data_IF_841636781355
#
_entry.id   IF_841636781355
#
_cell.length_a   1.000
_cell.length_b   1.000
_cell.length_c   1.000
_cell.angle_alpha   90.00
_cell.angle_beta   90.00
_cell.angle_gamma   90.00
#
_symmetry.space_group_name_H-M   'P 1'
#
loop_
_entity.id
_entity.type
_entity.pdbx_description
1 polymer ?
#
# COMPACT_ATOMS: atom_id res chain seq x y z
N UNK A 1 -9.73 7.98 19.02
CA UNK A 1 -9.58 8.05 17.73
C UNK A 1 -8.30 7.98 17.34
N UNK A 2 -7.02 8.15 17.69
CA UNK A 2 -5.71 8.35 17.78
C UNK A 2 -5.46 6.41 18.01
N UNK A 3 -5.89 5.84 19.39
CA UNK A 3 -5.73 4.21 19.23
C UNK A 3 -6.22 3.51 18.34
N UNK A 4 -6.94 3.68 17.32
CA UNK A 4 -7.59 3.07 16.47
C UNK A 4 -6.44 3.00 15.24
N UNK A 5 -5.99 4.11 14.68
CA UNK A 5 -5.11 3.79 14.09
C UNK A 5 -3.40 3.35 14.16
N UNK A 6 -3.68 3.02 15.63
CA UNK A 6 -2.20 2.76 15.85
C UNK A 6 -2.68 1.23 15.88
N UNK A 7 -3.59 1.00 16.38
CA UNK A 7 -3.92 -0.91 16.64
C UNK A 7 -3.92 -1.14 15.08
N UNK A 8 -4.43 -0.59 14.02
CA UNK A 8 -4.64 -0.85 12.84
C UNK A 8 -3.11 -1.09 12.40
N UNK A 9 -2.09 -0.55 12.74
CA UNK A 9 -0.76 -0.26 11.93
C UNK A 9 0.07 -1.24 12.59
N UNK A 10 -0.66 -1.49 13.90
CA UNK A 10 0.43 -2.98 14.24
C UNK A 10 -0.24 -3.88 14.37
N UNK A 11 -1.00 -4.47 13.58
CA UNK A 11 -1.88 -5.59 13.19
C UNK A 11 -1.58 -5.58 11.82
N UNK A 12 -1.44 -4.42 11.07
CA UNK A 12 -0.51 -4.48 9.41
C UNK A 12 0.60 -5.17 9.44
N UNK A 13 1.33 -4.59 10.31
CA UNK A 13 3.13 -4.92 10.22
C UNK A 13 3.30 -6.33 10.85
N UNK A 14 2.01 -6.84 11.50
CA UNK A 14 2.11 -8.11 12.17
C UNK A 14 1.95 -8.98 10.66
N UNK A 15 0.70 -8.55 10.57
CA UNK A 15 0.62 -9.57 8.91
C UNK A 15 1.59 -9.90 8.11
N UNK A 16 2.15 -8.66 7.84
CA UNK A 16 3.10 -8.46 6.69
C UNK A 16 4.10 -9.44 7.13
N UNK A 17 4.72 -9.14 8.27
CA UNK A 17 6.05 -9.89 8.99
C UNK A 17 5.82 -11.27 9.08
N UNK A 18 4.18 -11.95 9.12
CA UNK A 18 4.48 -13.44 9.43
C UNK A 18 4.31 -13.48 8.14
N UNK A 19 3.06 -12.82 6.84
CA UNK A 19 3.43 -13.70 5.62
C UNK A 19 4.87 -13.63 4.73
N UNK A 20 6.11 -12.67 5.47
CA UNK A 20 7.59 -12.27 5.03
C UNK A 20 8.30 -14.30 5.40
N UNK A 21 7.98 -14.09 6.78
CA UNK A 21 8.64 -15.32 7.20
C UNK A 21 7.96 -17.21 6.44
N UNK A 22 6.66 -16.99 6.32
CA UNK A 22 5.98 -17.86 5.82
C UNK A 22 6.27 -18.45 4.31
N UNK A 23 6.90 -16.98 3.69
CA UNK A 23 6.98 -17.01 2.02
C UNK A 23 8.60 -17.77 2.25
N UNK A 24 9.12 -17.76 3.21
CA UNK A 24 10.73 -18.42 3.05
C UNK A 24 10.66 -19.52 3.58
N UNK A 25 9.25 -20.79 3.53
CA UNK A 25 9.04 -21.92 3.97
C UNK A 25 8.60 -22.44 2.61
N UNK A 26 8.71 -21.91 1.40
CA UNK A 26 8.38 -22.54 0.12
C UNK A 26 9.72 -22.37 -1.27
N UNK A 27 10.81 -23.04 -1.19
CA UNK A 27 11.90 -22.96 -2.09
C UNK A 27 11.37 -22.13 -3.26
N UNK A 28 10.57 -22.21 -4.07
CA UNK A 28 10.86 -21.88 -5.36
C UNK A 28 10.44 -20.04 -5.17
N UNK A 29 9.96 -20.12 -3.99
CA UNK A 29 9.11 -18.82 -3.77
C UNK A 29 10.45 -18.14 -3.42
N UNK A 30 11.52 -18.41 -2.30
CA UNK A 30 12.43 -18.30 -2.03
C UNK A 30 13.82 -17.69 -3.27
N UNK A 31 13.61 -18.91 -4.38
CA UNK A 31 14.54 -18.61 -5.49
C UNK A 31 14.30 -17.38 -6.43
N UNK A 32 12.54 -17.27 -6.60
CA UNK A 32 12.40 -15.81 -7.25
C UNK A 32 12.91 -14.47 -6.26
N UNK A 33 12.44 -14.66 -5.06
CA UNK A 33 13.00 -13.70 -4.93
C UNK A 33 14.18 -13.22 -4.50
N UNK A 34 14.99 -14.14 -4.32
CA UNK A 34 16.80 -14.47 -4.75
C UNK A 34 17.06 -13.16 -6.16
N UNK A 35 16.94 -13.93 -7.06
CA UNK A 35 16.45 -13.49 -8.42
C UNK A 35 15.76 -12.42 -8.45
N UNK A 36 14.69 -11.62 -8.33
CA UNK A 36 14.53 -10.46 -8.27
C UNK A 36 15.27 -9.32 -7.18
N UNK A 37 15.37 -9.57 -6.53
CA UNK A 37 16.54 -8.66 -5.65
C UNK A 37 17.99 -8.54 -6.35
N UNK A 38 18.74 -9.76 -6.96
CA UNK A 38 19.58 -9.42 -7.81
C UNK A 38 19.27 -8.60 -8.32
N UNK A 39 18.42 -8.60 -9.47
CA UNK A 39 18.54 -8.20 -10.43
C UNK A 39 17.62 -6.47 -10.07
N UNK A 40 17.16 -6.38 -9.16
CA UNK A 40 16.44 -5.22 -8.84
C UNK A 40 17.44 -4.22 -8.67
N UNK A 41 18.38 -4.41 -7.30
CA UNK A 41 19.07 -4.27 -6.24
C UNK A 41 20.91 -4.89 -6.26
N UNK A 42 20.82 -5.42 -6.97
CA UNK A 42 22.51 -5.91 -7.20
C UNK A 42 22.50 -7.12 -6.51
N UNK A 43 21.70 -6.96 -5.03
CA UNK A 43 21.84 -8.27 -3.90
C UNK A 43 20.88 -8.82 -3.23
N UNK A 44 21.49 -9.84 -2.31
CA UNK A 44 20.10 -10.48 -1.70
C UNK A 44 20.13 -10.19 -0.20
N UNK A 45 18.75 -9.01 0.08
CA UNK A 45 18.76 -8.90 1.33
C UNK A 45 18.45 -9.62 2.40
N UNK A 46 18.53 -10.31 3.59
CA UNK A 46 18.07 -11.29 4.24
C UNK A 46 16.67 -10.69 4.95
N UNK A 47 15.90 -11.76 5.26
CA UNK A 47 14.49 -11.39 6.24
C UNK A 47 14.87 -10.44 7.22
N UNK A 48 15.50 -10.92 8.05
CA UNK A 48 15.63 -9.98 8.91
C UNK A 48 15.66 -7.95 9.13
N UNK A 49 16.34 -8.29 7.93
CA UNK A 49 16.72 -6.71 7.14
C UNK A 49 15.04 -6.03 6.84
N UNK A 50 14.04 -6.79 6.10
CA UNK A 50 12.96 -6.27 5.55
C UNK A 50 12.37 -6.52 7.36
N UNK A 51 12.03 -7.11 8.17
CA UNK A 51 11.70 -7.57 9.68
C UNK A 51 11.91 -6.32 10.25
N UNK A 52 13.03 -5.79 10.32
CA UNK A 52 13.54 -4.53 10.99
C UNK A 52 12.96 -3.57 10.70
N UNK A 53 13.03 -3.47 9.52
CA UNK A 53 12.46 -2.15 8.34
C UNK A 53 10.92 -2.17 8.77
N UNK A 54 10.14 -3.04 8.56
CA UNK A 54 8.93 -2.78 9.08
C UNK A 54 8.47 -2.51 9.95
N UNK A 55 9.23 -3.24 11.22
CA UNK A 55 8.80 -2.70 12.71
C UNK A 55 8.62 -1.23 12.71
N UNK A 56 10.25 -0.98 11.90
CA UNK A 56 10.03 1.00 12.61
C UNK A 56 8.98 1.64 11.66
N UNK A 57 8.19 1.07 10.82
CA UNK A 57 7.40 2.19 10.18
C UNK A 57 5.96 2.67 11.54
N UNK A 58 6.43 4.62 11.20
CA UNK A 58 5.27 4.98 11.73
C UNK A 58 4.20 5.45 11.29
N UNK A 59 3.05 6.09 12.10
CA UNK A 59 1.83 6.36 11.07
C UNK A 59 2.27 7.54 10.15
N UNK A 60 3.20 8.16 10.53
CA UNK A 60 3.49 9.51 10.36
C UNK A 60 3.81 8.94 9.02
N UNK A 61 4.68 7.83 8.52
CA UNK A 61 5.25 7.61 7.54
C UNK A 61 4.36 7.07 6.67
N UNK A 62 3.38 5.80 6.85
CA UNK A 62 1.81 6.16 6.37
C UNK A 62 1.21 6.94 5.57
N UNK A 63 0.80 8.08 6.47
CA UNK A 63 0.50 9.15 5.76
C UNK A 63 1.53 10.07 4.97
N UNK A 64 2.63 10.37 5.30
CA UNK A 64 3.48 10.65 4.34
C UNK A 64 3.31 10.33 2.77
N UNK A 65 3.42 8.69 2.94
CA UNK A 65 3.71 7.72 1.23
C UNK A 65 1.98 7.88 1.11
N UNK A 66 1.43 7.62 1.85
CA UNK A 66 -0.33 7.69 0.84
C UNK A 66 -0.26 9.13 0.39
N UNK A 67 0.11 10.36 0.68
CA UNK A 67 -0.12 11.31 -0.09
C UNK A 67 0.69 11.85 -1.31
N UNK A 68 1.82 10.92 -1.10
CA UNK A 68 2.83 11.07 -2.40
C UNK A 68 2.29 9.85 -3.40
N UNK A 69 1.28 8.71 -3.18
CA UNK A 69 0.93 7.86 -3.98
C UNK A 69 -0.35 8.43 -4.90
N UNK A 70 -1.05 9.43 -3.73
CA UNK A 70 -2.29 9.65 -4.71
C UNK A 70 -1.79 11.24 -5.25
N UNK A 71 -0.65 11.59 -4.96
CA UNK A 71 -0.08 13.29 -5.38
C UNK A 71 -0.37 13.15 -6.83
N UNK A 72 -0.31 11.90 -7.51
CA UNK A 72 0.24 11.32 -9.24
C UNK A 72 -1.42 11.13 -9.73
N UNK A 73 -1.35 11.23 -10.60
CA UNK A 73 -2.65 10.79 -11.94
C UNK A 73 -3.03 9.78 -11.63
N UNK A 74 -4.32 9.27 -11.37
CA UNK A 74 -4.81 7.86 -11.53
C UNK A 74 -4.89 7.46 -12.14
N UNK A 75 -4.89 5.81 -12.47
CA UNK A 75 -5.11 4.81 -13.53
C UNK A 75 -6.24 4.25 -12.90
N UNK A 76 -7.52 3.88 -14.04
CA UNK A 76 -8.47 3.60 -13.79
C UNK A 76 -8.65 2.53 -15.26
N UNK A 77 -8.75 1.49 -14.56
CA UNK A 77 -9.38 0.56 -15.54
C UNK A 77 -10.61 -0.47 -15.04
N UNK A 78 -11.18 -0.67 -16.13
CA UNK A 78 -13.01 -1.62 -15.80
C UNK A 78 -13.45 -1.90 -16.86
N UNK A 79 -13.47 -3.09 -16.66
CA UNK A 79 -14.37 -4.02 -17.98
C UNK A 79 -15.82 -4.60 -17.52
N UNK A 80 -16.45 -4.53 -18.41
CA UNK A 80 -17.89 -5.06 -18.25
C UNK A 80 -19.24 -4.04 -18.93
N UNK A 81 -20.26 -4.37 -18.69
CA UNK A 81 -21.31 -4.02 -19.30
C UNK A 81 -21.86 -2.85 -18.62
N UNK A 82 -20.98 -2.33 -17.40
CA UNK A 82 -21.65 -0.86 -16.43
C UNK A 82 -20.21 -0.04 -16.84
N UNK A 83 -19.50 -0.09 -17.69
CA UNK A 83 -18.47 0.74 -17.92
C UNK A 83 -18.76 1.57 -18.88
N UNK A 84 -19.58 0.92 -20.21
CA UNK A 84 -20.18 1.66 -21.05
C UNK A 84 -21.50 2.26 -20.63
N UNK A 85 -22.26 1.59 -19.90
CA UNK A 85 -23.49 2.20 -19.41
C UNK A 85 -23.14 2.91 -18.10
N UNK A 86 -24.18 3.84 -18.17
CA UNK A 86 -24.44 5.30 -16.72
C UNK A 86 -23.78 4.84 -15.69
N UNK A 87 -23.55 3.43 -15.28
CA UNK A 87 -23.54 2.93 -13.49
C UNK A 87 -21.88 3.11 -13.22
N UNK A 88 -21.14 3.75 -14.55
CA UNK A 88 -19.54 3.60 -13.83
C UNK A 88 -19.16 5.22 -14.07
N UNK A 89 -19.00 5.57 -12.37
CA UNK A 89 -18.39 6.90 -12.39
C UNK A 89 -17.64 8.01 -13.59
N UNK A 90 -17.85 8.61 -14.04
CA UNK A 90 -16.74 9.44 -14.67
C UNK A 90 -15.47 9.52 -14.10
N UNK A 91 -13.99 8.95 -14.73
CA UNK A 91 -13.06 9.28 -14.18
C UNK A 91 -12.81 10.51 -13.56
N UNK A 92 -13.12 11.50 -14.04
CA UNK A 92 -12.79 13.27 -13.30
C UNK A 92 -13.83 13.14 -11.73
N UNK A 93 -15.16 11.96 -12.04
CA UNK A 93 -15.17 12.25 -10.77
C UNK A 93 -14.51 11.48 -9.80
N UNK A 94 -14.00 10.66 -10.04
CA UNK A 94 -13.43 9.42 -9.39
C UNK A 94 -12.12 10.15 -8.81
N UNK A 95 -10.98 10.47 -10.16
CA UNK A 95 -9.72 11.62 -10.06
C UNK A 95 -10.08 12.35 -8.49
N UNK A 96 -11.51 13.21 -8.93
CA UNK A 96 -11.63 14.92 -8.18
C UNK A 96 -11.96 14.12 -6.56
N UNK A 97 -12.44 13.68 -6.50
CA UNK A 97 -13.28 12.77 -4.74
C UNK A 97 -11.52 12.39 -4.34
N UNK A 98 -11.04 11.49 -4.80
CA UNK A 98 -9.76 11.05 -4.12
C UNK A 98 -8.59 12.09 -3.98
N UNK A 99 -8.63 12.84 -4.72
CA UNK A 99 -7.43 13.92 -4.80
C UNK A 99 -7.74 14.69 -3.32
N UNK A 100 -9.24 15.61 -3.59
CA UNK A 100 -9.92 16.09 -2.42
C UNK A 100 -9.67 15.49 -1.25
N UNK A 101 -10.03 14.26 -1.23
CA UNK A 101 -9.79 13.31 -0.08
C UNK A 101 -8.27 13.19 0.95
N UNK A 102 -7.28 13.66 -0.19
CA UNK A 102 -5.67 13.31 0.30
C UNK A 102 -5.18 14.97 0.09
N UNK A 103 -5.91 15.89 -0.10
CA UNK A 103 -5.49 17.40 0.06
C UNK A 103 -4.95 17.80 1.04
N UNK A 104 -3.83 18.23 1.03
CA UNK A 104 -3.41 18.76 2.43
C UNK A 104 -4.22 19.95 3.30
N UNK A 105 -5.20 20.45 2.72
CA UNK A 105 -5.96 21.71 3.32
C UNK A 105 -7.34 20.55 4.02
N UNK A 106 -7.41 19.46 3.61
CA UNK A 106 -8.63 18.80 4.33
C UNK A 106 -8.11 18.17 5.38
N UNK A 107 -8.78 18.11 6.66
CA UNK A 107 -8.87 17.44 7.58
C UNK A 107 -9.31 16.17 7.37
N UNK A 108 -8.73 15.24 7.69
CA UNK A 108 -8.86 13.51 7.34
C UNK A 108 -10.57 13.60 8.18
N UNK A 109 -11.16 13.07 7.47
CA UNK A 109 -12.83 12.68 7.84
C UNK A 109 -13.08 11.06 7.19
N UNK A 110 -12.27 10.22 7.42
CA UNK A 110 -12.77 9.07 6.74
C UNK A 110 -13.53 8.09 7.41
N UNK A 111 -13.78 8.32 8.78
CA UNK A 111 -14.45 7.68 9.34
C UNK A 111 -15.68 8.76 10.50
N UNK A 112 -16.64 9.08 9.90
CA UNK A 112 -17.85 10.20 10.66
C UNK A 112 -19.11 9.30 10.55
#
# INVERSE_FOLDING_TARGET
TCLFIQDELDRAKAQLQSMLFMNLEQRPIVFEDVARQVLAVGKRQQADYYFNRIKRITADDIVRVSRRIFSTPLAVAGYGKGVNSSDMRSYNYIADTIQRQFSPKTRWRIFG
#
